data_IF_915129805029
#
_entry.id   IF_915129805029
#
_cell.length_a   1.000
_cell.length_b   1.000
_cell.length_c   1.000
_cell.angle_alpha   90.00
_cell.angle_beta   90.00
_cell.angle_gamma   90.00
#
_symmetry.space_group_name_H-M   'P 1'
#
loop_
_entity.id
_entity.type
_entity.pdbx_description
1 polymer ?
#
# COMPACT_ATOMS: atom_id res chain seq x y z
N UNK A 1 -6.48 33.19 -11.04
CA UNK A 1 -5.21 33.43 -10.76
C UNK A 1 -4.72 31.37 -10.93
N UNK A 2 -3.62 31.96 -11.18
CA UNK A 2 -2.80 30.14 -11.25
C UNK A 2 -2.00 29.85 -10.20
N UNK A 3 -2.19 28.73 -9.48
CA UNK A 3 -0.98 28.48 -7.84
C UNK A 3 -0.42 26.95 -8.47
N UNK A 4 0.97 27.45 -8.14
CA UNK A 4 1.88 26.39 -7.85
C UNK A 4 1.83 25.29 -7.09
N UNK A 5 1.48 24.36 -6.42
CA UNK A 5 0.95 23.21 -5.22
C UNK A 5 2.23 22.65 -5.67
N UNK A 6 3.50 22.56 -4.73
CA UNK A 6 5.13 21.67 -5.09
C UNK A 6 5.91 22.39 -5.99
N UNK A 7 6.79 21.69 -6.24
CA UNK A 7 7.37 20.00 -6.17
C UNK A 7 7.30 19.81 -4.67
N UNK A 8 7.61 20.40 -3.49
CA UNK A 8 8.03 20.64 -2.42
C UNK A 8 6.97 21.09 -1.65
N UNK A 9 6.02 20.76 -0.88
CA UNK A 9 5.21 20.96 0.00
C UNK A 9 4.91 19.73 1.06
N UNK A 10 4.46 20.00 1.85
CA UNK A 10 4.45 19.16 3.30
C UNK A 10 3.22 18.51 3.07
N UNK A 11 2.06 18.38 2.11
CA UNK A 11 0.80 18.06 1.39
C UNK A 11 1.16 17.43 0.29
N UNK A 12 2.02 17.31 -0.36
CA UNK A 12 2.64 17.03 -1.51
C UNK A 12 2.96 14.75 -1.42
N UNK A 13 3.45 14.80 0.08
CA UNK A 13 4.16 13.50 0.43
C UNK A 13 4.83 13.16 -0.84
N UNK A 14 5.95 13.38 -1.35
CA UNK A 14 7.18 13.44 -1.84
C UNK A 14 7.08 14.37 -2.87
N UNK A 15 7.44 14.07 -4.10
CA UNK A 15 8.07 15.19 -5.12
C UNK A 15 6.61 14.85 -6.03
N UNK A 16 5.51 15.68 -6.43
CA UNK A 16 4.30 16.21 -6.39
C UNK A 16 4.16 17.30 -6.90
N UNK A 17 3.92 17.67 -8.27
CA UNK A 17 3.33 19.83 -8.53
C UNK A 17 2.06 19.43 -8.94
N UNK A 18 1.62 20.79 -8.58
CA UNK A 18 0.03 20.34 -9.17
C UNK A 18 -0.16 22.26 -9.95
N UNK A 19 -0.39 22.53 -10.71
CA UNK A 19 -0.67 23.34 -11.45
C UNK A 19 -1.96 24.10 -11.30
N UNK A 20 -3.04 25.05 -10.53
CA UNK A 20 -4.37 24.91 -10.57
C UNK A 20 -4.92 26.27 -10.93
N UNK A 21 -5.95 26.24 -11.59
CA UNK A 21 -6.17 27.18 -11.90
C UNK A 21 -7.11 27.76 -10.89
N UNK A 22 -7.12 29.10 -10.07
CA UNK A 22 -8.25 29.20 -9.46
C UNK A 22 -8.99 30.42 -9.21
N UNK A 23 -10.59 30.20 -9.41
CA UNK A 23 -11.45 31.42 -9.53
C UNK A 23 -11.74 31.83 -7.55
N UNK A 24 -10.94 32.92 -7.05
CA UNK A 24 -11.15 32.79 -5.47
C UNK A 24 -10.74 31.32 -4.81
N UNK A 25 -11.71 31.02 -4.37
CA UNK A 25 -11.21 29.60 -3.39
C UNK A 25 -11.69 28.51 -4.25
N UNK A 26 -12.55 28.34 -5.47
CA UNK A 26 -12.58 27.37 -6.54
C UNK A 26 -11.57 27.02 -7.58
N UNK A 27 -11.40 25.51 -7.21
CA UNK A 27 -11.12 24.92 -8.37
C UNK A 27 -11.34 25.02 -9.35
N UNK A 28 -11.06 25.64 -10.91
CA UNK A 28 -11.55 25.79 -12.63
C UNK A 28 -10.75 24.61 -13.17
N UNK A 29 -9.51 24.14 -12.27
CA UNK A 29 -9.12 23.38 -13.42
C UNK A 29 -7.99 23.13 -12.64
N UNK A 30 -6.93 22.02 -12.94
CA UNK A 30 -5.66 21.34 -12.28
C UNK A 30 -4.71 20.33 -13.50
N UNK A 31 -3.89 20.48 -13.08
CA UNK A 31 -2.95 20.08 -14.27
C UNK A 31 -1.72 19.40 -13.12
N UNK A 32 -1.59 18.21 -13.06
CA UNK A 32 -1.02 17.44 -12.36
C UNK A 32 0.47 17.42 -12.97
N UNK A 33 1.74 17.82 -12.40
CA UNK A 33 3.02 18.05 -13.17
C UNK A 33 3.48 16.43 -12.58
N UNK A 34 3.99 15.66 -13.35
CA UNK A 34 4.67 14.17 -12.69
C UNK A 34 5.85 13.83 -13.46
N UNK A 35 6.10 13.37 -12.44
CA UNK A 35 7.86 12.27 -13.30
C UNK A 35 8.89 12.67 -12.66
N UNK A 36 9.01 13.56 -11.28
CA UNK A 36 9.99 14.05 -10.83
C UNK A 36 10.53 13.14 -10.01
N UNK A 37 9.84 12.07 -9.84
CA UNK A 37 10.36 10.32 -9.21
C UNK A 37 10.62 9.32 -10.12
N UNK A 38 10.42 9.52 -11.76
CA UNK A 38 10.85 8.96 -12.54
C UNK A 38 12.12 8.10 -12.70
N UNK A 39 12.59 7.01 -13.05
CA UNK A 39 13.87 6.31 -12.68
C UNK A 39 13.80 5.43 -13.67
N UNK A 40 13.18 5.63 -15.04
CA UNK A 40 13.24 4.69 -15.78
C UNK A 40 13.38 2.99 -15.30
N UNK A 41 12.50 2.77 -14.41
CA UNK A 41 12.20 1.28 -13.87
C UNK A 41 12.44 0.42 -14.99
N UNK A 42 11.48 0.49 -16.04
CA UNK A 42 11.01 -0.62 -17.07
C UNK A 42 12.60 -0.52 -17.58
N UNK A 43 13.05 0.58 -17.89
CA UNK A 43 14.44 0.48 -18.97
C UNK A 43 15.36 -0.17 -17.87
N UNK A 44 16.03 -0.16 -16.91
CA UNK A 44 16.19 -1.34 -16.00
C UNK A 44 15.68 -2.55 -16.14
N UNK A 45 14.85 -3.13 -16.23
CA UNK A 45 14.09 -4.41 -16.48
C UNK A 45 14.23 -5.07 -17.47
N UNK A 46 14.25 -4.13 -18.55
CA UNK A 46 14.97 -4.83 -19.85
C UNK A 46 16.31 -5.11 -19.74
N UNK A 47 17.17 -4.78 -18.81
CA UNK A 47 18.94 -4.79 -18.89
C UNK A 47 18.71 -6.00 -17.81
N UNK A 48 18.39 -6.40 -16.98
CA UNK A 48 18.48 -6.84 -15.77
C UNK A 48 17.59 -8.33 -16.17
N UNK A 49 18.70 -9.43 -14.98
CA UNK A 49 17.63 -10.73 -15.38
C UNK A 49 16.38 -11.13 -14.30
N UNK A 50 16.04 -11.78 -14.84
CA UNK A 50 14.86 -11.91 -13.73
C UNK A 50 14.70 -12.00 -12.53
N UNK A 51 15.49 -12.81 -12.17
CA UNK A 51 16.03 -12.35 -10.45
C UNK A 51 17.40 -11.08 -10.30
N UNK A 52 17.49 -10.53 -10.64
CA UNK A 52 18.31 -9.48 -10.24
C UNK A 52 17.18 -7.70 -10.54
N UNK A 53 16.04 -8.35 -11.01
CA UNK A 53 15.01 -7.27 -11.31
C UNK A 53 14.36 -7.36 -9.95
N UNK A 54 14.03 -8.60 -8.95
CA UNK A 54 13.14 -8.30 -8.02
C UNK A 54 13.12 -7.29 -6.75
N UNK A 55 14.59 -6.81 -6.40
CA UNK A 55 14.37 -5.65 -5.29
C UNK A 55 14.03 -3.86 -6.28
N UNK A 56 13.53 -4.40 -7.61
CA UNK A 56 12.99 -2.75 -8.50
C UNK A 56 11.38 -3.01 -7.96
N UNK A 57 10.79 -4.15 -7.78
CA UNK A 57 9.27 -3.93 -7.49
C UNK A 57 8.91 -3.84 -5.81
N UNK A 58 10.11 -3.93 -5.38
CA UNK A 58 9.38 -3.20 -4.02
C UNK A 58 9.71 -1.65 -3.93
N UNK A 59 10.42 -1.65 -4.88
CA UNK A 59 10.64 0.39 -4.62
C UNK A 59 9.65 0.67 -5.65
N UNK A 60 8.79 0.79 -6.31
CA UNK A 60 7.65 1.52 -7.20
C UNK A 60 6.49 1.61 -6.35
N UNK A 61 6.67 0.58 -5.27
CA UNK A 61 5.83 1.37 -4.19
C UNK A 61 6.41 1.22 -2.90
N UNK A 62 6.87 2.17 -2.53
CA UNK A 62 7.75 2.02 -0.99
C UNK A 62 7.36 1.39 0.08
N UNK A 63 5.99 1.23 0.04
CA UNK A 63 5.01 0.93 1.03
C UNK A 63 4.77 -0.57 0.92
N UNK A 64 4.44 -1.28 -0.17
CA UNK A 64 3.78 -2.36 -0.12
C UNK A 64 4.78 -3.46 -0.32
N UNK A 65 6.20 -2.61 0.15
CA UNK A 65 7.13 -3.87 0.44
C UNK A 65 7.25 -5.17 -0.20
N UNK A 66 6.96 -6.34 -0.24
CA UNK A 66 7.24 -7.66 -0.50
C UNK A 66 5.53 -7.97 -1.18
N UNK A 67 4.81 -7.60 -0.75
CA UNK A 67 3.22 -7.84 -1.66
C UNK A 67 3.59 -7.02 -2.89
N UNK A 68 4.60 -6.08 -3.01
CA UNK A 68 4.83 -5.65 -4.52
C UNK A 68 5.67 -6.50 -5.21
N UNK A 69 6.52 -7.42 -4.67
CA UNK A 69 7.25 -8.68 -5.84
C UNK A 69 5.94 -9.15 -6.26
N UNK A 70 4.70 -9.71 -5.40
CA UNK A 70 3.59 -10.20 -6.40
C UNK A 70 3.67 -10.53 -7.63
N UNK A 71 3.26 -9.48 -7.77
CA UNK A 71 2.90 -9.49 -9.59
C UNK A 71 3.73 -9.73 -10.47
N UNK A 72 5.24 -9.52 -10.36
CA UNK A 72 5.95 -9.60 -11.08
C UNK A 72 6.49 -11.41 -10.74
N UNK A 73 6.78 -11.93 -9.53
CA UNK A 73 7.28 -13.29 -9.52
C UNK A 73 6.15 -14.26 -9.98
N UNK A 74 4.46 -13.72 -9.58
CA UNK A 74 3.47 -14.47 -10.31
C UNK A 74 3.98 -14.50 -11.86
N UNK A 75 3.87 -13.41 -12.35
CA UNK A 75 3.82 -13.23 -13.89
C UNK A 75 4.97 -14.26 -14.82
N UNK A 76 6.02 -14.47 -14.18
CA UNK A 76 7.32 -15.07 -14.53
C UNK A 76 7.66 -16.23 -13.91
N UNK A 77 6.75 -17.09 -12.69
CA UNK A 77 6.26 -18.11 -12.28
C UNK A 77 4.98 -18.86 -13.50
N UNK A 78 4.22 -18.37 -13.71
CA UNK A 78 2.94 -18.56 -14.75
C UNK A 78 3.78 -18.73 -16.23
N UNK A 79 4.78 -18.11 -16.78
CA UNK A 79 5.14 -18.30 -17.71
C UNK A 79 6.42 -18.96 -18.15
N UNK A 80 6.87 -19.57 -16.48
CA UNK A 80 8.21 -20.56 -16.84
C UNK A 80 7.22 -21.73 -16.46
N UNK A 81 5.88 -22.31 -15.72
CA UNK A 81 5.18 -23.39 -15.58
C UNK A 81 5.37 -23.33 -14.31
N UNK A 82 6.18 -22.37 -13.48
CA UNK A 82 6.67 -22.85 -11.66
C UNK A 82 5.27 -22.65 -11.18
N UNK A 83 4.85 -24.30 -10.55
CA UNK A 83 4.22 -24.27 -8.86
C UNK A 83 4.74 -23.95 -8.09
N UNK A 84 4.25 -22.96 -7.36
CA UNK A 84 5.16 -22.99 -5.68
C UNK A 84 4.55 -23.68 -5.10
N UNK A 85 5.26 -23.66 -3.92
CA UNK A 85 4.68 -24.63 -2.89
C UNK A 85 3.70 -24.05 -2.14
N UNK A 86 2.43 -25.02 -1.40
CA UNK A 86 1.42 -24.58 -0.56
C UNK A 86 1.75 -23.94 1.01
N UNK A 87 3.13 -23.93 1.23
CA UNK A 87 4.09 -23.22 2.28
C UNK A 87 4.10 -22.29 2.33
N UNK A 88 4.77 -21.92 0.96
CA UNK A 88 5.55 -20.80 0.14
C UNK A 88 4.71 -20.22 -0.16
N UNK A 89 3.41 -20.10 -0.37
CA UNK A 89 1.97 -19.43 -0.96
C UNK A 89 1.28 -19.04 0.32
N UNK A 90 1.49 -19.47 1.44
CA UNK A 90 1.07 -19.23 2.48
C UNK A 90 1.98 -18.05 3.21
N UNK A 91 2.85 -18.56 3.21
CA UNK A 91 3.69 -17.10 3.92
C UNK A 91 3.79 -16.07 2.81
N UNK A 92 3.67 -15.98 1.52
CA UNK A 92 3.59 -15.15 0.36
C UNK A 92 2.23 -14.12 0.97
N UNK A 93 1.45 -14.54 1.23
CA UNK A 93 -0.31 -14.17 1.66
C UNK A 93 -0.24 -13.45 3.20
N UNK A 94 0.25 -14.11 4.34
CA UNK A 94 0.62 -13.62 6.04
C UNK A 94 1.57 -12.52 5.33
N UNK A 95 2.40 -12.53 4.47
CA UNK A 95 4.10 -11.52 4.55
C UNK A 95 3.00 -10.16 3.61
N UNK A 96 2.11 -10.29 2.72
CA UNK A 96 1.67 -9.60 2.16
C UNK A 96 0.16 -8.65 2.65
N UNK A 97 -0.37 -9.39 3.76
CA UNK A 97 -0.99 -8.79 4.71
C UNK A 97 -0.56 -7.98 5.35
N UNK A 98 0.57 -8.13 5.76
CA UNK A 98 1.13 -7.48 7.48
C UNK A 98 1.52 -6.47 6.36
N UNK A 99 2.10 -6.46 5.14
CA UNK A 99 2.49 -4.92 4.28
C UNK A 99 1.02 -4.24 3.98
N UNK A 100 -0.01 -5.02 3.41
CA UNK A 100 -1.28 -4.46 3.49
C UNK A 100 -1.66 -3.36 4.83
N UNK A 101 -1.60 -4.04 5.92
CA UNK A 101 -1.54 -3.24 7.45
C UNK A 101 -0.90 -2.27 7.47
N UNK A 102 0.45 -2.43 7.23
CA UNK A 102 1.11 -1.22 7.35
C UNK A 102 1.01 -0.01 6.55
N UNK A 103 0.64 -0.35 5.09
CA UNK A 103 -0.11 0.59 4.16
C UNK A 103 -0.82 1.61 4.91
N UNK A 104 -1.77 0.90 5.13
CA UNK A 104 -3.55 1.49 5.48
C UNK A 104 -3.14 2.37 6.81
N UNK A 105 -2.16 1.73 7.61
CA UNK A 105 -1.70 2.78 8.54
C UNK A 105 -1.61 4.04 8.59
N UNK A 106 -0.17 3.98 7.44
CA UNK A 106 0.56 5.18 7.21
C UNK A 106 -0.82 6.02 6.37
N UNK A 107 -1.44 5.59 5.44
CA UNK A 107 -2.62 6.49 4.82
C UNK A 107 -3.32 7.26 5.52
N UNK A 108 -3.90 6.22 6.74
CA UNK A 108 -4.72 6.75 7.85
C UNK A 108 -4.10 7.73 8.25
N UNK A 109 -2.79 7.97 8.94
CA UNK A 109 -2.12 8.69 9.82
C UNK A 109 -2.00 9.86 9.09
N UNK A 110 -1.60 9.72 7.67
CA UNK A 110 -1.10 11.01 6.75
C UNK A 110 -2.15 11.45 6.32
N UNK A 111 -3.48 10.59 6.57
CA UNK A 111 -4.65 11.83 6.09
C UNK A 111 -4.84 12.59 6.70
N UNK A 112 -4.96 11.91 8.05
CA UNK A 112 -5.73 12.79 8.98
C UNK A 112 -4.83 13.81 9.28
N UNK A 113 -3.36 13.68 9.16
CA UNK A 113 -2.17 14.87 9.49
C UNK A 113 -2.53 15.76 8.32
N UNK A 114 -3.28 15.43 7.14
CA UNK A 114 -3.13 16.72 6.00
C UNK A 114 -4.59 17.51 6.55
N UNK A 115 -5.61 16.83 7.27
CA UNK A 115 -6.33 17.36 7.75
C UNK A 115 -6.64 18.28 8.75
N UNK A 116 -4.75 18.30 9.65
CA UNK A 116 -4.44 18.90 10.57
C UNK A 116 -4.64 18.37 11.95
N UNK A 117 -4.85 16.89 12.17
CA UNK A 117 -4.68 16.11 13.16
C UNK A 117 -3.45 15.42 13.16
N UNK A 118 -2.34 16.42 14.25
CA UNK A 118 -1.28 15.78 14.52
C UNK A 118 -0.82 14.80 15.32
N UNK A 119 -1.62 14.18 16.36
CA UNK A 119 -1.23 13.09 17.15
C UNK A 119 -1.51 11.59 16.31
N UNK A 120 -2.50 11.82 15.79
CA UNK A 120 -2.89 9.87 15.40
C UNK A 120 -1.41 9.43 14.39
N UNK A 121 -0.65 10.25 13.69
CA UNK A 121 0.27 9.75 12.90
C UNK A 121 1.39 9.61 13.41
N UNK A 122 1.65 10.05 14.85
CA UNK A 122 2.89 9.12 15.22
C UNK A 122 2.45 8.07 16.25
N UNK A 123 1.35 7.38 16.61
CA UNK A 123 0.71 6.77 17.16
C UNK A 123 0.95 5.72 15.94
N UNK A 124 0.43 5.56 14.73
CA UNK A 124 0.18 4.91 13.73
C UNK A 124 1.77 4.58 13.50
N UNK A 125 3.06 5.38 13.25
CA UNK A 125 4.50 5.07 13.35
C UNK A 125 4.53 4.29 13.94
N UNK A 126 4.49 4.38 15.52
CA UNK A 126 4.55 3.58 16.30
C UNK A 126 3.98 2.08 16.27
N UNK A 127 3.20 1.52 15.67
CA UNK A 127 2.37 0.86 15.45
C UNK A 127 3.09 -0.09 14.22
N UNK A 128 3.17 0.80 13.08
CA UNK A 128 4.16 0.10 12.28
C UNK A 128 5.44 -0.35 12.40
N UNK A 129 5.80 0.27 13.51
CA UNK A 129 7.10 -0.14 13.93
C UNK A 129 7.22 -1.63 14.38
N UNK A 130 6.50 -1.84 15.16
CA UNK A 130 6.02 -3.19 15.90
C UNK A 130 5.64 -4.71 14.57
N UNK A 131 4.95 -3.95 13.47
CA UNK A 131 4.77 -4.81 12.37
C UNK A 131 6.29 -5.23 11.66
N UNK A 132 7.11 -3.81 11.40
CA UNK A 132 8.11 -3.95 11.01
C UNK A 132 9.10 -4.59 11.79
N UNK A 133 9.57 -4.62 12.97
CA UNK A 133 10.45 -5.64 13.86
C UNK A 133 9.79 -7.03 13.75
N UNK A 134 8.78 -7.41 13.04
CA UNK A 134 8.40 -8.72 12.69
C UNK A 134 9.00 -9.10 11.32
N UNK A 135 8.32 -8.66 10.57
CA UNK A 135 8.79 -8.03 9.11
C UNK A 135 10.49 -8.46 9.16
N UNK A 136 11.43 -7.54 10.31
CA UNK A 136 12.86 -7.76 10.04
C UNK A 136 13.20 -8.52 10.47
N UNK A 137 12.61 -9.31 11.34
CA UNK A 137 13.17 -10.45 12.47
C UNK A 137 12.71 -11.81 11.47
N UNK A 138 11.71 -12.27 10.49
CA UNK A 138 11.77 -12.84 8.83
C UNK A 138 12.51 -12.67 7.71
N UNK A 139 12.65 -11.41 7.93
CA UNK A 139 13.44 -11.01 6.42
C UNK A 139 14.58 -10.49 6.50
N UNK A 140 15.43 -10.15 7.35
CA UNK A 140 16.91 -9.49 7.82
C UNK A 140 16.31 -7.76 7.39
N UNK A 141 15.15 -7.30 6.59
CA UNK A 141 15.11 -5.71 5.83
C UNK A 141 13.52 -5.21 6.67
N UNK A 142 13.84 -4.11 6.46
CA UNK A 142 12.38 -3.34 7.36
C UNK A 142 11.31 -2.83 6.29
N UNK A 143 11.78 -2.29 5.34
CA UNK A 143 10.68 -1.39 4.10
C UNK A 143 10.88 -2.14 2.41
N UNK A 144 12.17 -2.63 2.61
CA UNK A 144 12.43 -3.44 0.78
C UNK A 144 13.24 -4.77 0.96
N UNK A 145 12.69 -5.87 1.45
CA UNK A 145 13.35 -7.40 2.01
C UNK A 145 13.55 -8.24 0.50
N UNK A 146 12.98 -7.74 -0.35
CA UNK A 146 13.04 -8.49 -1.44
C UNK A 146 12.99 -9.79 -1.54
N UNK A 147 12.07 -10.37 -0.23
CA UNK A 147 11.78 -11.62 0.30
C UNK A 147 11.40 -12.49 -0.81
N UNK A 148 10.13 -12.44 -1.59
CA UNK A 148 9.40 -13.21 -2.57
C UNK A 148 10.49 -13.23 -3.56
N UNK A 149 10.84 -14.57 -3.97
CA UNK A 149 11.35 -15.00 -5.40
C UNK A 149 10.92 -15.75 -6.28
N UNK A 150 11.30 -16.18 -7.55
CA UNK A 150 10.52 -16.61 -8.54
C UNK A 150 10.61 -18.33 -8.11
N UNK A 151 9.63 -19.12 -7.57
CA UNK A 151 9.16 -20.32 -6.94
C UNK A 151 8.64 -20.37 -5.86
N UNK A 152 8.97 -19.14 -4.65
CA UNK A 152 8.41 -19.56 -3.52
C UNK A 152 9.07 -17.78 -2.68
N UNK A 153 9.80 -17.83 -1.84
CA UNK A 153 10.74 -17.31 -0.86
C UNK A 153 11.91 -17.17 -0.61
N UNK A 154 12.80 -16.51 -0.27
CA UNK A 154 14.14 -16.33 -0.37
C UNK A 154 14.48 -17.34 1.02
N UNK A 155 14.15 -17.44 2.06
CA UNK A 155 14.35 -18.51 2.76
C UNK A 155 12.89 -18.94 3.97
N UNK A 156 12.87 -20.06 4.67
CA UNK A 156 11.79 -20.17 5.42
C UNK A 156 11.49 -18.90 6.67
N UNK A 157 10.51 -19.30 7.05
CA UNK A 157 10.27 -18.23 8.80
C UNK A 157 11.31 -18.86 9.53
N UNK A 158 11.67 -18.05 10.50
CA UNK A 158 12.42 -18.25 11.77
C UNK A 158 11.48 -19.35 12.42
N UNK A 159 12.26 -19.42 13.45
CA UNK A 159 11.99 -20.42 14.98
C UNK A 159 11.23 -19.68 15.08
N UNK A 160 9.98 -19.38 16.23
CA UNK A 160 9.18 -18.55 16.92
C UNK A 160 8.59 -17.64 16.39
N UNK A 161 8.87 -17.51 14.79
CA UNK A 161 7.71 -16.72 13.91
C UNK A 161 6.54 -16.32 14.50
N UNK A 162 5.64 -17.46 14.70
CA UNK A 162 4.70 -17.31 14.84
C UNK A 162 3.84 -16.10 16.40
N UNK A 163 4.92 -16.30 17.41
CA UNK A 163 5.11 -15.34 18.86
C UNK A 163 5.06 -14.05 18.48
N UNK A 164 5.94 -13.73 17.08
CA UNK A 164 5.94 -12.31 16.52
C UNK A 164 4.32 -12.08 15.76
N UNK A 165 4.11 -12.98 15.30
CA UNK A 165 2.80 -12.94 14.46
C UNK A 165 1.28 -12.68 15.73
N UNK A 166 1.58 -13.93 16.75
CA UNK A 166 0.89 -13.07 17.62
C UNK A 166 0.53 -11.93 18.37
N UNK A 167 1.90 -11.42 18.99
CA UNK A 167 1.62 -10.21 19.13
C UNK A 167 0.84 -9.27 18.45
N UNK A 168 1.43 -9.28 17.12
CA UNK A 168 0.69 -8.15 16.54
C UNK A 168 -0.50 -8.16 16.44
N UNK A 169 -1.38 -9.56 16.27
CA UNK A 169 -2.58 -9.87 16.35
C UNK A 169 -3.01 -9.74 17.36
N UNK A 170 -2.69 -9.38 18.69
CA UNK A 170 -2.99 -9.30 20.30
C UNK A 170 -2.72 -7.92 20.61
N UNK A 171 -2.01 -7.05 19.54
CA UNK A 171 -1.94 -5.62 19.77
C UNK A 171 -2.86 -4.68 19.18
N UNK A 172 -3.25 -5.27 17.81
CA UNK A 172 -3.36 -4.29 16.55
C UNK A 172 -4.69 -4.25 16.88
N UNK A 173 -5.52 -4.74 17.29
CA UNK A 173 -6.94 -4.84 17.01
C UNK A 173 -8.05 -3.73 18.56
N UNK A 174 -6.84 -3.72 19.45
CA UNK A 174 -7.03 -2.18 20.54
C UNK A 174 -6.72 -1.19 19.95
N UNK A 175 -5.32 -0.94 19.35
CA UNK A 175 -4.86 0.20 18.50
C UNK A 175 -6.07 0.67 17.49
N UNK A 176 -6.27 -0.52 16.66
CA UNK A 176 -7.69 0.20 15.66
C UNK A 176 -8.93 0.52 16.39
N UNK A 177 -9.40 0.30 17.16
CA UNK A 177 -10.48 0.52 17.80
C UNK A 177 -10.13 2.50 18.47
N UNK A 178 -9.10 1.86 19.00
CA UNK A 178 -8.93 3.52 19.79
C UNK A 178 -8.69 4.44 18.31
N UNK A 179 -7.97 4.43 17.44
CA UNK A 179 -7.81 5.12 16.07
C UNK A 179 -9.16 5.49 15.46
N UNK A 180 -9.99 4.71 15.53
CA UNK A 180 -11.65 4.72 14.93
C UNK A 180 -12.24 5.56 15.95
N UNK A 181 -12.14 5.43 17.16
CA UNK A 181 -12.95 6.17 18.06
C UNK A 181 -12.30 7.96 18.18
N UNK A 182 -11.12 7.83 18.43
CA UNK A 182 -10.34 9.29 18.36
C UNK A 182 -10.00 10.06 17.12
N UNK A 183 -9.85 9.59 16.21
CA UNK A 183 -9.25 10.28 14.89
C UNK A 183 -10.37 9.62 14.12
N UNK A 184 -11.01 8.80 13.51
CA UNK A 184 -11.57 8.62 12.37
C UNK A 184 -13.60 9.11 13.01
N UNK A 185 -14.12 8.98 13.97
CA UNK A 185 -14.80 9.23 14.07
C UNK A 185 -15.34 11.09 14.67
N UNK A 186 -14.07 11.58 14.49
CA UNK A 186 -14.01 13.29 15.48
C UNK A 186 -14.79 13.71 13.98
N UNK A 187 -15.50 14.75 14.47
CA UNK A 187 -16.97 15.80 13.57
C UNK A 187 -15.91 16.34 12.34
N UNK A 188 -14.70 16.99 13.03
CA UNK A 188 -13.91 17.86 12.13
C UNK A 188 -13.16 17.24 10.96
N UNK A 189 -12.89 16.02 11.42
CA UNK A 189 -12.09 15.37 10.53
C UNK A 189 -13.69 14.68 9.32
N UNK A 190 -14.79 13.84 9.64
CA UNK A 190 -15.71 13.69 9.45
C UNK A 190 -16.27 15.00 8.51
N UNK A 191 -16.12 16.03 9.01
CA UNK A 191 -16.58 17.53 7.84
C UNK A 191 -15.88 18.01 6.99
N UNK A 192 -14.57 17.58 6.81
CA UNK A 192 -13.46 17.82 5.84
C UNK A 192 -13.40 16.69 5.14
N UNK A 193 -14.07 15.65 4.96
CA UNK A 193 -13.63 14.48 4.05
C UNK A 193 -14.86 13.96 3.41
N UNK A 194 -16.35 14.44 4.32
CA UNK A 194 -17.46 14.14 3.46
C UNK A 194 -17.91 14.71 2.53
N UNK A 195 -18.75 14.31 1.05
CA UNK A 195 -18.72 15.04 0.49
C UNK A 195 -17.54 15.81 -0.39
N UNK A 196 -16.66 15.52 -0.07
CA UNK A 196 -15.08 15.72 -1.12
C UNK A 196 -14.56 14.66 -2.02
N UNK A 197 -14.31 15.37 -3.34
CA UNK A 197 -14.19 14.64 -4.26
C UNK A 197 -14.61 13.45 -4.75
N UNK A 198 -16.20 13.60 -4.89
CA UNK A 198 -17.18 12.73 -5.17
C UNK A 198 -17.21 11.94 -6.69
N UNK A 199 -17.32 10.58 -6.85
CA UNK A 199 -17.39 10.41 -8.60
C UNK A 199 -18.52 9.02 -7.94
N UNK A 200 -18.86 8.88 -9.07
CA UNK A 200 -20.01 7.33 -9.65
C UNK A 200 -19.17 6.38 -9.50
N UNK A 201 -19.93 5.44 -9.51
CA UNK A 201 -19.62 3.89 -9.97
C UNK A 201 -18.94 4.22 -11.71
N UNK A 202 -19.90 4.83 -12.43
CA UNK A 202 -19.61 4.53 -13.73
C UNK A 202 -18.09 5.99 -14.53
N UNK A 203 -17.83 6.62 -13.81
CA UNK A 203 -17.35 7.42 -13.63
C UNK A 203 -15.75 6.81 -13.06
N UNK A 204 -15.86 6.03 -12.18
CA UNK A 204 -14.59 5.38 -11.81
C UNK A 204 -14.06 4.40 -13.01
N UNK A 205 -15.18 3.84 -13.48
CA UNK A 205 -14.95 2.31 -14.29
C UNK A 205 -14.22 2.93 -15.59
N UNK A 206 -14.52 4.47 -16.39
CA UNK A 206 -14.20 5.30 -16.93
C UNK A 206 -12.56 5.50 -17.14
N UNK A 207 -12.46 5.97 -15.96
CA UNK A 207 -11.26 6.44 -15.61
C UNK A 207 -9.93 5.35 -14.95
N UNK A 208 -10.39 3.94 -14.93
CA UNK A 208 -9.79 2.98 -14.73
C UNK A 208 -9.84 2.86 -12.83
N UNK A 209 -10.43 3.09 -12.08
CA UNK A 209 -10.44 3.44 -10.83
C UNK A 209 -10.29 1.80 -10.14
N UNK A 210 -9.28 1.37 -9.11
CA UNK A 210 -9.44 0.11 -8.62
C UNK A 210 -8.83 0.03 -7.36
N UNK A 211 -9.53 -1.15 -6.51
CA UNK A 211 -9.24 -1.15 -5.27
C UNK A 211 -10.29 -0.48 -4.33
N UNK A 212 -10.03 0.18 -2.75
CA UNK A 212 -10.48 0.96 -2.14
C UNK A 212 -11.66 2.07 -2.81
N UNK A 213 -11.05 2.92 -4.07
CA UNK A 213 -11.92 3.85 -4.77
C UNK A 213 -13.10 3.31 -5.33
N UNK A 214 -12.71 2.30 -5.52
CA UNK A 214 -13.49 1.67 -7.15
C UNK A 214 -14.82 0.62 -5.63
N UNK A 215 -14.49 0.26 -4.72
CA UNK A 215 -15.16 -0.49 -3.88
C UNK A 215 -16.20 0.83 -3.03
N UNK A 216 -15.24 2.16 -2.79
CA UNK A 216 -16.42 3.11 -2.33
C UNK A 216 -16.95 3.54 -3.29
N UNK A 217 -17.71 3.29 -4.75
CA UNK A 217 -18.81 3.95 -5.37
C UNK A 217 -19.81 2.64 -5.18
N UNK A 218 -19.88 1.72 -4.93
CA UNK A 218 -20.40 0.65 -4.44
C UNK A 218 -20.50 -0.75 -4.93
N UNK A 219 -18.99 -1.06 -6.49
CA UNK A 219 -18.67 -1.59 -6.85
C UNK A 219 -18.43 -3.07 -5.59
N UNK A 220 -18.68 -4.04 -5.51
CA UNK A 220 -17.76 -4.75 -4.71
C UNK A 220 -16.89 -5.94 -5.44
N UNK A 221 -16.03 -5.51 -5.79
CA UNK A 221 -14.42 -5.60 -6.91
C UNK A 221 -13.55 -6.40 -5.94
N UNK A 222 -12.46 -7.13 -5.64
CA UNK A 222 -11.55 -7.69 -5.07
C UNK A 222 -10.61 -8.64 -5.83
N UNK A 223 -9.85 -8.26 -6.69
CA UNK A 223 -8.87 -9.27 -6.96
C UNK A 223 -8.80 -10.73 -6.49
N UNK A 224 -8.65 -10.34 -5.36
CA UNK A 224 -7.95 -11.86 -4.07
C UNK A 224 -9.78 -12.82 -4.38
N UNK A 225 -10.52 -11.88 -4.60
CA UNK A 225 -11.57 -13.05 -4.06
C UNK A 225 -12.38 -13.14 -5.70
N UNK A 226 -12.37 -12.80 -6.84
CA UNK A 226 -12.56 -12.31 -8.55
C UNK A 226 -11.66 -13.34 -9.15
N UNK A 227 -9.98 -13.44 -8.64
CA UNK A 227 -9.35 -14.10 -9.63
C UNK A 227 -8.09 -14.17 -8.39
N UNK A 228 -8.78 -15.44 -7.69
CA UNK A 228 -7.80 -15.40 -6.50
C UNK A 228 -6.62 -16.09 -6.79
N UNK A 229 -5.49 -16.30 -5.57
CA UNK A 229 -3.82 -16.14 -6.17
C UNK A 229 -3.55 -16.51 -5.04
N UNK A 230 -1.97 -17.37 -5.08
CA UNK A 230 -1.23 -17.58 -3.75
C UNK A 230 -1.56 -18.46 -2.79
N UNK A 231 -2.74 -18.97 -3.10
CA UNK A 231 -3.91 -19.66 -1.73
C UNK A 231 -4.68 -18.37 -0.98
N UNK A 232 -5.15 -17.53 -1.52
CA UNK A 232 -6.12 -16.34 -1.29
C UNK A 232 -7.80 -17.12 -1.33
N UNK A 233 -8.05 -17.75 -2.50
CA UNK A 233 -9.55 -18.27 -1.88
C UNK A 233 -9.69 -19.97 -1.24
N UNK A 234 -8.40 -20.22 -0.35
CA UNK A 234 -8.47 -21.22 0.56
C UNK A 234 -8.93 -20.54 2.50
N UNK A 235 -8.83 -19.34 2.16
CA UNK A 235 -9.09 -18.37 3.05
C UNK A 235 -10.06 -17.65 3.42
N UNK A 236 -10.95 -17.46 4.24
CA UNK A 236 -12.10 -16.38 4.73
C UNK A 236 -12.09 -15.05 5.32
N UNK A 237 -12.08 -13.97 4.08
CA UNK A 237 -12.53 -12.89 4.78
C UNK A 237 -13.68 -11.89 3.94
#
# INVERSE_FOLDING_TARGET
>A
MFLNLGPNHPSAHGAFRVILQLDGEEVKDCVPDIGYHHRGVEKMAERQTWHSFIPYTDRVDYLGGCAQNMPYVMGVEQLAGITVPDRAQCIRVMMSELFRINNHLLYIGTAIQDAGGMTPVFYMFADRQKIYDAIEAITGFRMHPAWFRIGGTAHDLPNNWQKLIREILEWMPKRLKEYHTAALKNSVFVGRTRNVAQYDAKSALAWGVTGTGLRATGIDFDVRKYRPYSGYEKLRF
#
